data_IF_275947435129
#
_entry.id   IF_275947435129
#
_cell.length_a   1.000
_cell.length_b   1.000
_cell.length_c   1.000
_cell.angle_alpha   90.00
_cell.angle_beta   90.00
_cell.angle_gamma   90.00
#
_symmetry.space_group_name_H-M   'P 1'
#
loop_
_entity.id
_entity.type
_entity.pdbx_description
1 polymer ?
#
# COMPACT_ATOMS: atom_id res chain seq x y z
N UNK A 1 25.71 5.09 7.33
CA UNK A 1 25.33 3.80 7.60
C UNK A 1 23.69 3.74 7.92
N UNK A 2 22.23 2.99 7.64
CA UNK A 2 21.41 3.23 8.17
C UNK A 2 20.84 1.70 8.24
N UNK A 3 20.00 1.61 9.19
CA UNK A 3 19.59 0.25 9.74
C UNK A 3 18.30 0.20 9.61
N UNK A 4 17.95 -0.07 8.17
CA UNK A 4 16.12 -0.17 7.67
C UNK A 4 15.46 -1.31 8.15
N UNK A 5 15.85 -2.63 8.67
CA UNK A 5 15.06 -3.64 9.38
C UNK A 5 14.07 -3.96 7.74
N UNK A 6 12.83 -4.02 8.01
CA UNK A 6 12.08 -4.69 7.15
C UNK A 6 10.91 -3.33 6.31
N UNK A 7 11.96 -1.92 6.79
CA UNK A 7 11.34 -0.83 5.71
C UNK A 7 12.13 -0.93 4.59
N UNK A 8 13.25 -1.27 4.30
CA UNK A 8 13.81 -1.32 2.86
C UNK A 8 14.39 -2.89 2.75
N UNK A 9 13.75 -4.02 1.23
CA UNK A 9 14.41 -4.88 1.20
C UNK A 9 14.74 -5.06 0.03
N UNK A 10 15.83 -5.49 -0.43
CA UNK A 10 16.91 -5.26 -1.70
C UNK A 10 16.15 -6.30 -2.31
N UNK A 11 15.18 -7.44 -2.14
CA UNK A 11 14.47 -8.04 -3.49
C UNK A 11 13.18 -8.02 -3.98
N UNK A 12 12.09 -7.69 -2.31
CA UNK A 12 10.78 -7.67 -2.42
C UNK A 12 10.54 -6.17 -1.77
N UNK A 13 9.02 -5.43 -2.02
CA UNK A 13 8.77 -4.69 -1.82
C UNK A 13 8.29 -4.79 -0.25
N UNK A 14 8.29 -3.95 0.97
CA UNK A 14 7.47 -4.46 2.05
C UNK A 14 6.11 -4.20 1.90
N UNK A 15 5.14 -4.58 2.21
CA UNK A 15 3.64 -4.65 2.06
C UNK A 15 3.42 -4.28 3.48
N UNK A 16 2.79 -3.00 3.60
CA UNK A 16 2.58 -2.03 5.07
C UNK A 16 0.55 -2.76 4.95
N UNK A 17 0.38 -3.54 6.13
CA UNK A 17 -0.31 -4.50 6.28
C UNK A 17 -1.44 -3.66 6.50
N UNK A 18 -2.53 -3.44 6.49
CA UNK A 18 -4.09 -2.74 7.38
C UNK A 18 -3.52 -3.25 8.91
N UNK A 19 -3.55 -2.36 9.59
CA UNK A 19 -3.68 -2.04 11.38
C UNK A 19 -4.85 -1.81 11.23
N UNK A 20 -5.64 -1.64 12.80
CA UNK A 20 -6.27 -1.34 13.77
C UNK A 20 -6.03 0.15 14.04
N UNK A 21 -6.81 0.99 14.46
CA UNK A 21 -6.15 2.17 15.09
C UNK A 21 -5.78 1.43 16.11
N UNK A 22 -4.24 1.96 16.85
CA UNK A 22 -3.99 1.76 17.45
C UNK A 22 -4.83 2.57 19.13
N UNK A 23 -5.54 2.17 19.88
CA UNK A 23 -7.07 2.70 20.43
C UNK A 23 -6.48 3.94 20.56
N UNK A 24 -7.10 5.06 20.49
CA UNK A 24 -6.61 6.44 21.30
C UNK A 24 -7.45 5.97 22.29
N UNK A 25 -6.81 6.94 23.24
CA UNK A 25 -7.38 6.79 24.79
C UNK A 25 -8.42 6.90 25.14
N UNK A 26 -8.76 5.98 25.86
CA UNK A 26 -10.53 5.72 25.48
C UNK A 26 -11.19 7.05 25.83
N UNK A 27 -11.91 7.47 24.87
CA UNK A 27 -12.90 9.22 24.54
C UNK A 27 -12.48 10.10 23.64
N UNK A 28 -11.71 9.97 22.82
CA UNK A 28 -11.46 10.67 21.27
C UNK A 28 -11.79 9.86 20.31
N UNK A 29 -12.94 10.70 19.73
CA UNK A 29 -14.20 9.87 18.76
C UNK A 29 -13.05 10.25 16.87
N UNK A 30 -12.09 11.15 17.43
CA UNK A 30 -11.35 11.06 16.03
C UNK A 30 -10.43 10.07 15.16
N UNK A 31 -10.59 9.16 15.97
CA UNK A 31 -9.56 7.99 15.63
C UNK A 31 -10.08 6.79 15.11
N UNK A 32 -11.72 6.90 14.46
CA UNK A 32 -11.86 6.12 13.69
C UNK A 32 -11.71 5.81 12.73
N UNK A 33 -10.89 6.56 11.67
CA UNK A 33 -10.44 5.95 10.77
C UNK A 33 -8.94 5.25 10.79
N UNK A 34 -8.85 4.18 9.93
CA UNK A 34 -8.38 3.29 9.71
C UNK A 34 -6.80 3.94 9.10
N UNK A 35 -5.04 3.42 10.09
CA UNK A 35 -4.19 4.27 8.89
C UNK A 35 -4.10 3.60 7.77
N UNK A 36 -3.37 4.82 6.53
CA UNK A 36 -3.49 4.67 5.08
C UNK A 36 -2.23 4.18 5.23
N UNK A 37 -1.59 3.32 5.34
CA UNK A 37 -0.27 2.19 5.75
C UNK A 37 0.78 2.81 4.58
N UNK A 38 -0.09 2.02 3.28
CA UNK A 38 0.54 2.16 1.73
C UNK A 38 0.91 3.82 1.56
N UNK A 39 0.44 4.84 2.16
CA UNK A 39 0.45 6.22 1.60
C UNK A 39 1.82 6.81 2.85
N UNK A 40 2.06 6.10 3.94
CA UNK A 40 2.59 6.25 5.05
C UNK A 40 3.81 6.00 4.98
N UNK A 41 3.88 4.46 4.42
CA UNK A 41 5.15 3.70 3.90
C UNK A 41 5.79 4.58 2.56
N UNK A 42 4.80 4.80 1.49
CA UNK A 42 5.34 5.74 0.47
C UNK A 42 5.91 7.09 1.00
N UNK A 43 5.73 7.76 2.13
CA UNK A 43 6.30 9.14 2.49
C UNK A 43 7.67 8.68 3.64
N UNK A 44 7.50 7.66 3.81
CA UNK A 44 8.24 7.53 4.65
C UNK A 44 9.50 6.71 3.62
N UNK A 45 9.53 6.08 2.60
CA UNK A 45 10.36 5.73 1.68
C UNK A 45 11.78 7.45 0.68
N UNK A 46 10.10 8.46 0.47
CA UNK A 46 10.88 9.83 0.21
C UNK A 46 11.42 10.22 0.89
N UNK A 47 11.57 10.36 2.30
CA UNK A 47 12.62 10.71 3.39
C UNK A 47 13.96 10.02 3.37
N UNK A 48 13.83 8.71 3.05
CA UNK A 48 14.63 7.55 3.70
C UNK A 48 15.68 7.89 1.76
N UNK A 49 15.13 8.03 1.14
CA UNK A 49 15.59 8.75 -0.10
C UNK A 49 16.78 9.29 -0.03
N UNK A 50 16.27 10.57 0.27
CA UNK A 50 17.20 11.90 0.62
C UNK A 50 18.41 11.68 1.62
N UNK A 51 18.34 10.65 2.29
CA UNK A 51 19.50 9.82 3.54
C UNK A 51 20.97 10.28 2.71
N UNK A 52 21.85 10.95 3.00
CA UNK A 52 23.11 10.46 2.65
C UNK A 52 23.81 9.08 3.46
N UNK A 53 23.30 7.70 3.17
CA UNK A 53 23.55 6.58 3.68
C UNK A 53 24.13 5.91 2.49
N UNK A 54 25.27 5.33 2.63
CA UNK A 54 26.48 4.82 1.58
C UNK A 54 26.20 3.26 2.01
N UNK A 55 25.17 2.76 3.01
CA UNK A 55 25.39 1.86 3.28
C UNK A 55 23.71 1.58 4.07
N UNK A 56 22.96 0.77 3.70
CA UNK A 56 21.94 0.43 4.34
C UNK A 56 21.68 -1.49 4.05
N UNK A 57 21.47 -1.46 5.80
CA UNK A 57 21.51 -2.83 6.31
C UNK A 57 19.87 -3.12 6.39
N UNK A 58 19.34 -4.06 5.58
CA UNK A 58 17.95 -4.52 5.75
C UNK A 58 17.83 -5.31 6.93
N UNK A 59 16.54 -6.07 7.30
CA UNK A 59 16.00 -7.07 7.96
C UNK A 59 16.27 -8.40 7.11
N UNK A 60 16.21 -8.84 6.13
CA UNK A 60 16.70 -9.60 5.46
C UNK A 60 17.41 -9.40 4.25
N UNK A 61 18.28 -10.25 3.79
CA UNK A 61 18.85 -10.26 2.28
C UNK A 61 20.29 -9.29 2.27
N UNK A 62 21.23 -8.82 1.56
CA UNK A 62 22.14 -8.38 1.59
C UNK A 62 22.10 -6.81 1.20
N UNK A 63 23.44 -6.61 1.80
CA UNK A 63 23.41 -4.77 2.17
C UNK A 63 22.86 -4.09 0.89
N UNK A 64 22.60 -3.19 0.91
CA UNK A 64 22.24 -1.92 -0.21
C UNK A 64 23.14 -0.99 -0.04
N UNK A 65 24.00 -0.93 -1.31
CA UNK A 65 24.49 0.26 -1.80
C UNK A 65 23.78 1.42 -2.24
N UNK A 66 23.40 1.12 -3.14
CA UNK A 66 21.97 2.03 -3.93
C UNK A 66 20.97 2.22 -3.95
N UNK A 67 20.27 2.76 -2.20
CA UNK A 67 19.54 2.63 -1.83
C UNK A 67 18.17 3.36 -2.51
N UNK A 68 19.23 4.84 -3.33
CA UNK A 68 18.03 5.62 -3.46
C UNK A 68 17.59 5.01 -5.09
N UNK A 69 18.17 4.16 -5.89
CA UNK A 69 17.67 3.56 -6.97
C UNK A 69 16.71 2.65 -7.05
N UNK A 70 16.73 1.58 -5.57
CA UNK A 70 16.22 0.58 -5.34
C UNK A 70 15.06 1.55 -5.11
N UNK A 71 14.73 2.68 -4.10
CA UNK A 71 13.45 2.98 -3.99
C UNK A 71 12.57 3.54 -4.73
N UNK A 72 13.43 4.13 -5.91
CA UNK A 72 13.13 4.73 -6.99
C UNK A 72 12.03 3.55 -7.95
N UNK A 73 12.70 2.47 -7.94
CA UNK A 73 12.25 0.89 -8.37
C UNK A 73 11.14 0.76 -8.06
N UNK A 74 10.76 0.76 -6.70
CA UNK A 74 9.60 0.55 -5.33
C UNK A 74 8.58 1.05 -5.77
N UNK A 75 8.83 2.80 -6.00
CA UNK A 75 7.78 3.64 -6.43
C UNK A 75 7.50 3.86 -7.63
N UNK A 76 8.10 3.01 -8.78
CA UNK A 76 7.43 2.75 -10.39
C UNK A 76 6.56 1.42 -9.98
N UNK A 77 6.86 0.28 -9.17
CA UNK A 77 6.41 -1.21 -9.06
C UNK A 77 4.70 -0.88 -8.36
N UNK A 78 4.78 0.14 -7.21
CA UNK A 78 3.46 0.85 -6.64
C UNK A 78 3.05 1.57 -7.44
N UNK A 79 3.64 2.13 -8.76
CA UNK A 79 2.70 2.83 -9.39
C UNK A 79 1.90 2.00 -10.81
N UNK A 80 2.45 1.17 -10.85
CA UNK A 80 2.54 -0.02 -12.13
C UNK A 80 0.86 -0.52 -11.35
N UNK A 81 1.15 -0.98 -10.17
CA UNK A 81 0.17 -1.51 -9.31
C UNK A 81 -1.58 -0.81 -8.99
N UNK A 82 -1.33 0.57 -8.37
CA UNK A 82 -2.19 1.59 -8.39
C UNK A 82 -2.69 1.86 -9.82
N UNK A 83 -2.04 1.72 -10.74
CA UNK A 83 -2.65 1.33 -12.37
C UNK A 83 -3.42 0.85 -12.78
N UNK A 84 -2.94 -0.59 -12.45
CA UNK A 84 -3.69 -2.05 -13.10
C UNK A 84 -4.88 -1.84 -12.09
N UNK A 85 -5.23 -1.65 -10.62
CA UNK A 85 -6.23 -1.22 -9.68
C UNK A 85 -7.02 -0.45 -10.77
N UNK A 86 -6.65 0.49 -10.66
CA UNK A 86 -7.91 1.80 -11.10
C UNK A 86 -8.29 1.38 -12.64
N UNK A 87 -7.53 0.65 -13.95
CA UNK A 87 -7.60 -0.06 -14.92
C UNK A 87 -9.28 -1.02 -14.51
N UNK A 88 -9.16 -1.52 -13.54
CA UNK A 88 -10.39 -3.01 -13.20
C UNK A 88 -11.35 -1.85 -12.44
N UNK A 89 -11.28 -0.88 -12.09
CA UNK A 89 -12.84 0.03 -11.45
C UNK A 89 -13.05 0.68 -12.14
N UNK A 90 -11.94 0.90 -13.30
CA UNK A 90 -12.70 2.10 -14.60
C UNK A 90 -13.70 1.19 -15.43
N UNK A 91 -13.62 -0.33 -15.39
CA UNK A 91 -14.61 -1.02 -16.33
C UNK A 91 -15.58 -0.68 -15.07
N UNK A 92 -15.94 -1.28 -14.19
CA UNK A 92 -17.51 -1.24 -13.16
C UNK A 92 -17.14 -0.97 -11.64
N UNK A 93 -17.79 -0.42 -11.14
CA UNK A 93 -17.45 -0.50 -9.66
C UNK A 93 -17.32 -1.54 -8.98
N UNK A 94 -15.89 -2.00 -8.02
CA UNK A 94 -15.38 -3.16 -7.13
C UNK A 94 -15.23 -2.75 -5.86
N UNK A 95 -15.68 -4.03 -5.30
CA UNK A 95 -15.20 -4.15 -3.86
C UNK A 95 -13.42 -4.46 -3.52
N UNK A 96 -13.12 -4.85 -2.78
CA UNK A 96 -11.51 -4.88 -2.14
C UNK A 96 -11.47 -6.16 -2.84
N UNK A 97 -12.42 -7.41 -2.23
CA UNK A 97 -12.18 -9.17 -2.63
C UNK A 97 -12.35 -9.24 -4.13
N UNK A 98 -13.15 -8.39 -4.56
CA UNK A 98 -13.35 -8.42 -6.11
C UNK A 98 -11.99 -7.86 -7.24
N UNK A 99 -11.45 -6.86 -6.68
CA UNK A 99 -9.76 -6.39 -7.29
C UNK A 99 -9.06 -7.80 -6.78
N UNK A 100 -8.86 -8.08 -5.04
CA UNK A 100 -8.13 -8.97 -5.54
C UNK A 100 -8.16 -10.22 -5.77
N UNK A 101 -9.19 -10.71 -6.32
CA UNK A 101 -9.64 -11.99 -6.96
C UNK A 101 -9.24 -11.73 -8.66
N UNK A 102 -9.46 -10.70 -9.00
CA UNK A 102 -9.08 -10.19 -10.34
C UNK A 102 -7.21 -10.21 -10.36
N UNK A 103 -6.70 -10.31 -9.44
CA UNK A 103 -5.59 -9.86 -9.61
C UNK A 103 -4.31 -11.19 -8.97
N UNK A 104 -5.11 -12.12 -7.91
CA UNK A 104 -4.45 -13.33 -8.01
C UNK A 104 -5.29 -14.80 -7.67
N UNK A 105 -6.58 -14.33 -8.49
CA UNK A 105 -7.53 -15.59 -8.28
C UNK A 105 -7.44 -16.05 -7.05
N UNK A 106 -7.20 -17.31 -6.88
CA UNK A 106 -7.68 -18.33 -5.62
C UNK A 106 -6.44 -18.11 -4.36
N UNK A 107 -5.62 -17.21 -4.79
CA UNK A 107 -4.39 -17.05 -3.80
C UNK A 107 -5.03 -15.72 -3.12
N UNK A 108 -5.84 -14.85 -3.31
CA UNK A 108 -6.57 -14.09 -2.46
C UNK A 108 -7.46 -14.46 -1.84
N UNK A 109 -7.96 -15.97 -1.16
CA UNK A 109 -8.68 -16.76 -0.76
C UNK A 109 -7.39 -17.17 0.56
N UNK A 110 -6.63 -17.74 0.07
CA UNK A 110 -5.98 -18.67 0.94
C UNK A 110 -4.83 -17.57 1.72
N UNK A 111 -4.85 -16.06 1.30
CA UNK A 111 -3.97 -15.14 1.69
C UNK A 111 -4.67 -13.73 1.66
N UNK A 112 -6.19 -14.12 2.10
CA UNK A 112 -6.72 -12.90 2.17
C UNK A 112 -6.30 -11.94 2.55
N UNK A 113 -5.59 -11.63 4.02
CA UNK A 113 -5.07 -10.69 4.45
C UNK A 113 -4.34 -9.83 3.96
N UNK A 114 -3.11 -10.69 3.15
CA UNK A 114 -1.94 -10.10 2.31
C UNK A 114 -2.29 -9.32 1.46
N UNK A 115 -3.46 -9.96 0.10
CA UNK A 115 -3.82 -9.61 -0.69
C UNK A 115 -5.05 -8.31 -0.50
N UNK A 116 -5.51 -8.57 0.21
CA UNK A 116 -6.74 -7.32 0.61
C UNK A 116 -6.00 -6.16 0.98
N UNK A 117 -5.31 -5.85 1.76
CA UNK A 117 -3.91 -5.32 2.66
C UNK A 117 -3.85 -4.54 1.28
N UNK A 118 -2.76 -5.14 0.12
CA UNK A 118 -2.46 -4.89 -0.86
C UNK A 118 -2.72 -4.21 -1.97
N UNK A 119 -4.55 -4.75 -1.83
CA UNK A 119 -5.13 -3.88 -2.62
C UNK A 119 -6.11 -2.45 -1.88
N UNK A 120 -6.28 -2.58 -0.84
CA UNK A 120 -6.74 -1.07 -0.23
C UNK A 120 -5.62 -0.48 0.14
N UNK A 121 -4.54 -0.77 0.41
CA UNK A 121 -3.01 0.55 0.25
C UNK A 121 -3.10 1.07 -0.87
N UNK A 122 -3.58 0.50 -2.49
CA UNK A 122 -3.33 1.31 -3.60
C UNK A 122 -4.51 1.75 -3.56
N UNK A 123 -5.65 1.43 -3.39
CA UNK A 123 -6.99 2.00 -2.88
C UNK A 123 -7.11 3.75 -2.17
N UNK A 124 -6.27 3.45 -1.34
CA UNK A 124 -5.94 4.41 -0.58
C UNK A 124 -4.94 5.66 -0.88
N UNK A 125 -3.83 5.27 -2.14
CA UNK A 125 -3.21 6.16 -3.26
C UNK A 125 -4.29 6.75 -3.79
N UNK A 126 -4.87 6.01 -4.58
CA UNK A 126 -5.82 6.21 -5.30
C UNK A 126 -6.99 7.39 -4.99
N UNK A 127 -7.35 7.04 -4.14
CA UNK A 127 -8.47 8.02 -3.17
C UNK A 127 -7.71 9.36 -2.68
N UNK A 128 -6.76 9.40 -2.21
CA UNK A 128 -5.84 10.62 -2.06
C UNK A 128 -5.49 11.53 -3.14
N UNK A 129 -5.51 10.56 -4.12
CA UNK A 129 -5.39 11.42 -5.48
C UNK A 129 -6.76 11.58 -6.62
N UNK A 130 -7.55 11.68 -5.57
CA UNK A 130 -9.04 11.94 -6.58
C UNK A 130 -9.12 10.95 -7.22
N UNK A 131 -8.38 10.01 -7.89
CA UNK A 131 -9.12 9.10 -9.06
C UNK A 131 -9.74 7.96 -8.95
N UNK A 132 -10.44 7.62 -7.69
CA UNK A 132 -11.66 6.93 -7.14
C UNK A 132 -11.95 7.33 -6.03
N UNK A 133 -13.82 7.24 -6.22
CA UNK A 133 -14.24 7.30 -4.44
C UNK A 133 -14.46 6.00 -4.18
N UNK A 134 -14.83 5.99 -3.12
CA UNK A 134 -15.75 4.98 -1.63
C UNK A 134 -17.41 5.18 -2.00
N UNK A 135 -18.15 3.89 -2.49
CA UNK A 135 -19.71 4.28 -2.78
C UNK A 135 -19.99 2.96 -1.63
N UNK A 136 -21.10 2.77 -1.16
CA UNK A 136 -22.16 2.04 -0.73
C UNK A 136 -23.05 1.47 -1.94
N UNK A 137 -22.68 -0.12 -2.05
CA UNK A 137 -23.38 -0.55 -2.44
C UNK A 137 -23.73 -2.42 -2.47
N UNK A 138 -25.16 -2.39 -1.99
CA UNK A 138 -25.66 -3.85 -1.30
C UNK A 138 -24.86 -4.00 0.17
N UNK A 139 -24.38 -2.81 0.65
CA UNK A 139 -23.91 -3.37 2.16
C UNK A 139 -22.75 -3.21 2.37
N UNK A 140 -22.15 -3.22 1.19
CA UNK A 140 -20.13 -3.32 0.76
C UNK A 140 -19.99 -1.71 0.32
N UNK A 141 -18.99 -1.95 0.77
CA UNK A 141 -17.83 -0.87 0.43
C UNK A 141 -17.12 -1.07 -1.15
N UNK A 142 -17.50 -0.17 -2.24
CA UNK A 142 -17.10 -0.50 -3.46
C UNK A 142 -16.50 0.08 -3.88
N UNK A 143 -15.63 0.58 -4.76
CA UNK A 143 -14.75 1.66 -5.34
C UNK A 143 -14.79 2.14 -6.88
N UNK A 144 -15.15 3.22 -7.34
CA UNK A 144 -15.36 3.76 -8.72
C UNK A 144 -14.41 5.00 -9.16
N UNK A 145 -14.39 4.74 -10.32
CA UNK A 145 -13.55 6.14 -10.65
C UNK A 145 -14.17 7.25 -10.98
N UNK A 146 -13.49 8.46 -10.18
CA UNK A 146 -13.99 9.89 -10.61
C UNK A 146 -13.69 9.96 -12.26
N UNK A 147 -15.07 11.09 -12.06
CA UNK A 147 -14.82 11.57 -13.90
C UNK A 147 -13.90 12.39 -14.02
#
# INVERSE_FOLDING_TARGET
MLLAADHLLPHISSNPLISRPLGGRSGDPASTERPRALVMYMASLRLTRELPATLVLPGHGEPITEHAALIDERFALHERRARKIGGLIAEAPRSVYEIARSLWGSVAVTQAYLTLSEVLGHLDLLLERGEVREVEADGLARFEATA
#
